data_IF_132763048587
#
_entry.id   IF_132763048587
#
_cell.length_a   1.000
_cell.length_b   1.000
_cell.length_c   1.000
_cell.angle_alpha   90.00
_cell.angle_beta   90.00
_cell.angle_gamma   90.00
#
_symmetry.space_group_name_H-M   'P 1'
#
loop_
_entity.id
_entity.type
_entity.pdbx_description
1 polymer ?
#
# COMPACT_ATOMS: atom_id res chain seq x y z
N UNK A 1 36.78 47.09 10.94
CA UNK A 1 35.77 45.75 9.62
C UNK A 1 36.12 44.93 10.50
N UNK A 2 34.92 44.72 11.24
CA UNK A 2 34.49 43.75 11.59
C UNK A 2 32.90 43.58 11.89
N UNK A 3 31.98 43.17 10.95
CA UNK A 3 30.61 43.25 11.32
C UNK A 3 29.43 42.68 10.08
N UNK A 4 29.77 41.63 9.09
CA UNK A 4 28.99 41.19 8.28
C UNK A 4 29.33 39.88 8.37
N UNK A 5 30.28 38.83 8.66
CA UNK A 5 30.24 37.94 8.67
C UNK A 5 29.51 36.89 9.35
N UNK A 6 28.82 37.36 10.40
CA UNK A 6 27.68 36.96 11.57
C UNK A 6 26.58 36.59 10.97
N UNK A 7 25.85 37.43 10.18
CA UNK A 7 24.70 37.42 9.58
C UNK A 7 24.45 35.88 8.51
N UNK A 8 25.51 35.73 7.98
CA UNK A 8 25.59 34.93 6.84
C UNK A 8 25.51 33.30 7.22
N UNK A 9 26.03 32.86 8.17
CA UNK A 9 26.25 31.74 9.24
C UNK A 9 24.87 30.98 9.60
N UNK A 10 23.92 32.07 10.03
CA UNK A 10 23.03 32.40 10.48
C UNK A 10 22.11 31.80 9.37
N UNK A 11 22.02 32.12 8.03
CA UNK A 11 20.82 32.61 7.47
C UNK A 11 21.49 30.60 6.44
N UNK A 12 22.88 30.61 6.90
CA UNK A 12 22.94 29.48 6.17
C UNK A 12 22.75 27.75 6.89
N UNK A 13 22.75 27.99 8.31
CA UNK A 13 21.85 27.03 9.60
C UNK A 13 20.19 27.33 9.03
N UNK A 14 19.88 27.91 9.05
CA UNK A 14 18.97 27.99 8.95
C UNK A 14 17.72 27.33 7.78
N UNK A 15 18.81 27.41 6.37
CA UNK A 15 18.25 26.81 5.24
C UNK A 15 18.14 25.71 5.39
N UNK A 16 19.82 24.75 6.24
CA UNK A 16 19.94 23.72 6.12
C UNK A 16 18.67 22.87 6.94
N UNK A 17 18.24 23.55 8.09
CA UNK A 17 17.68 23.43 8.85
C UNK A 17 16.14 22.94 8.21
N UNK A 18 15.57 24.25 7.16
CA UNK A 18 14.45 24.37 6.61
C UNK A 18 14.50 23.17 5.27
N UNK A 19 15.95 23.28 4.79
CA UNK A 19 16.16 21.68 3.92
C UNK A 19 15.80 20.34 4.51
N UNK A 20 16.63 20.34 5.53
CA UNK A 20 16.10 18.98 6.92
C UNK A 20 15.03 18.51 7.04
N UNK A 21 14.23 19.82 7.51
CA UNK A 21 12.59 19.77 7.52
C UNK A 21 12.04 19.51 6.43
N UNK A 22 12.04 20.03 5.21
CA UNK A 22 11.68 19.71 3.59
C UNK A 22 11.89 18.01 3.55
N UNK A 23 13.37 17.69 3.43
CA UNK A 23 13.43 16.49 4.00
C UNK A 23 12.92 15.45 4.43
N UNK A 24 12.63 15.95 5.75
CA UNK A 24 12.07 14.49 6.69
C UNK A 24 10.25 14.60 6.62
N UNK A 25 10.00 15.66 5.82
CA UNK A 25 8.63 15.84 5.24
C UNK A 25 8.09 15.27 4.20
N UNK A 26 9.01 14.67 3.47
CA UNK A 26 9.46 14.02 2.04
C UNK A 26 9.81 12.85 2.21
N UNK A 27 10.67 12.59 3.25
CA UNK A 27 11.16 11.05 3.29
C UNK A 27 10.05 10.48 3.55
N UNK A 28 9.23 9.96 2.53
CA UNK A 28 8.62 8.73 2.47
C UNK A 28 9.00 7.91 3.14
N UNK A 29 9.06 7.38 4.90
CA UNK A 29 9.49 6.33 5.56
C UNK A 29 8.49 5.93 4.95
N UNK A 30 8.54 4.86 4.74
CA UNK A 30 7.69 3.64 3.94
C UNK A 30 7.42 2.66 5.61
N UNK A 31 5.67 3.82 5.78
CA UNK A 31 4.95 3.10 7.02
C UNK A 31 5.22 1.52 6.22
N UNK A 32 5.42 0.57 7.05
CA UNK A 32 5.48 -1.00 6.55
C UNK A 32 4.04 -0.92 7.17
N UNK A 33 3.72 -1.71 6.09
CA UNK A 33 1.73 -1.90 6.15
C UNK A 33 1.94 -3.07 7.50
N UNK A 34 1.91 -3.50 8.58
CA UNK A 34 1.78 -3.99 9.58
C UNK A 34 0.04 -3.89 9.66
N UNK A 35 -0.81 -3.24 8.89
CA UNK A 35 -2.23 -2.70 9.10
C UNK A 35 -3.12 -3.61 7.47
N UNK A 36 -1.81 -4.30 6.67
CA UNK A 36 -2.73 -4.13 5.42
C UNK A 36 -2.30 -6.00 4.95
N UNK A 37 -2.27 -6.62 6.07
CA UNK A 37 -2.54 -8.21 6.32
C UNK A 37 -4.13 -8.06 6.94
N UNK A 38 -4.75 -7.43 6.00
CA UNK A 38 -6.05 -8.05 5.68
C UNK A 38 -6.76 -9.63 4.87
N UNK A 39 -6.75 -10.36 6.26
CA UNK A 39 -5.99 -11.75 6.10
C UNK A 39 -7.92 -12.27 5.19
N UNK A 40 -7.56 -12.47 3.49
CA UNK A 40 -8.48 -13.29 3.09
C UNK A 40 -9.46 -12.19 2.83
N UNK A 41 -10.25 -12.01 1.26
CA UNK A 41 -10.49 -11.50 0.34
C UNK A 41 -11.26 -10.21 1.28
N UNK A 42 -11.13 -8.94 1.13
CA UNK A 42 -12.26 -8.04 1.80
C UNK A 42 -13.73 -8.62 1.40
N UNK A 43 -14.55 -8.59 2.12
CA UNK A 43 -15.92 -8.94 1.72
C UNK A 43 -15.94 -7.80 0.60
N UNK A 44 -15.85 -6.41 0.28
CA UNK A 44 -15.96 -5.95 -0.70
C UNK A 44 -15.56 -6.45 -2.25
N UNK A 45 -14.06 -7.57 -2.15
CA UNK A 45 -14.26 -8.22 -3.22
C UNK A 45 -15.01 -8.94 -3.57
N UNK A 46 -15.63 -9.74 -2.90
CA UNK A 46 -16.33 -10.87 -2.67
C UNK A 46 -17.20 -11.02 -4.37
N UNK A 47 -16.89 -11.85 -5.27
CA UNK A 47 -18.05 -11.52 -6.79
C UNK A 47 -19.10 -12.75 -6.29
N UNK A 48 -20.41 -11.67 -6.35
CA UNK A 48 -21.61 -12.33 -5.90
C UNK A 48 -21.98 -12.80 -7.30
N UNK A 49 -21.76 -12.75 -8.88
CA UNK A 49 -22.22 -13.42 -9.70
C UNK A 49 -21.22 -13.13 -10.59
N UNK A 50 -20.92 -14.11 -11.12
CA UNK A 50 -20.43 -14.42 -12.81
C UNK A 50 -21.31 -14.89 -13.49
N UNK A 51 -21.92 -13.78 -14.65
CA UNK A 51 -22.65 -14.15 -15.84
C UNK A 51 -23.83 -14.55 -15.15
N UNK A 52 -25.05 -14.21 -15.82
CA UNK A 52 -26.27 -14.41 -15.19
C UNK A 52 -26.75 -15.75 -15.69
N UNK A 53 -25.95 -16.84 -15.73
CA UNK A 53 -26.48 -17.94 -16.13
C UNK A 53 -25.79 -19.31 -15.26
N UNK A 54 -24.67 -18.86 -14.48
CA UNK A 54 -23.59 -20.34 -13.30
C UNK A 54 -24.13 -19.63 -12.21
N UNK A 55 -24.63 -20.10 -11.21
CA UNK A 55 -24.41 -20.09 -9.46
C UNK A 55 -23.55 -21.50 -9.92
N UNK A 56 -22.88 -20.97 -8.88
CA UNK A 56 -21.72 -21.46 -8.03
C UNK A 56 -21.89 -21.45 -6.77
N UNK A 57 -21.10 -23.06 -6.32
CA UNK A 57 -21.43 -22.97 -4.56
C UNK A 57 -20.05 -22.72 -3.79
N UNK A 58 -19.13 -22.11 -4.81
CA UNK A 58 -17.67 -21.29 -3.94
C UNK A 58 -17.66 -20.23 -4.08
N UNK A 59 -17.25 -19.42 -2.89
CA UNK A 59 -17.00 -18.34 -2.84
C UNK A 59 -15.63 -17.66 -3.57
N UNK A 60 -15.88 -16.56 -4.61
CA UNK A 60 -14.86 -15.80 -5.25
C UNK A 60 -15.16 -14.57 -4.97
N UNK A 61 -13.19 -13.68 -5.30
CA UNK A 61 -13.26 -12.83 -4.80
C UNK A 61 -11.97 -12.03 -6.17
N UNK A 62 -12.49 -10.88 -6.55
CA UNK A 62 -11.23 -10.00 -7.37
C UNK A 62 -10.93 -8.90 -7.19
N UNK A 63 -10.04 -8.45 -6.77
CA UNK A 63 -9.50 -7.06 -6.63
C UNK A 63 -7.97 -7.04 -7.24
N UNK A 64 -7.67 -5.60 -6.81
CA UNK A 64 -6.61 -4.76 -6.63
C UNK A 64 -5.71 -4.73 -4.91
N UNK A 65 -4.32 -5.28 -5.25
CA UNK A 65 -3.43 -5.65 -4.48
C UNK A 65 -2.33 -4.59 -4.31
N UNK A 66 -1.98 -3.31 -4.15
CA UNK A 66 -0.65 -2.21 -4.30
C UNK A 66 0.62 -2.64 -3.87
N UNK A 67 1.35 -2.98 -5.17
CA UNK A 67 2.76 -3.69 -4.42
C UNK A 67 3.54 -2.78 -4.49
N UNK A 68 3.46 -1.39 -5.06
CA UNK A 68 4.16 -0.70 -5.00
C UNK A 68 3.46 0.94 -4.40
N UNK A 69 3.55 1.60 -3.74
CA UNK A 69 2.57 2.57 -3.66
C UNK A 69 3.40 4.04 -4.38
N UNK A 70 4.86 4.24 -4.46
CA UNK A 70 5.58 5.10 -4.61
C UNK A 70 5.44 5.42 -6.02
N UNK A 71 5.01 4.08 -6.74
CA UNK A 71 5.05 4.43 -8.22
C UNK A 71 3.69 4.06 -8.70
N UNK A 72 2.58 3.89 -7.62
CA UNK A 72 1.23 3.42 -7.84
C UNK A 72 1.31 1.92 -8.74
N UNK A 73 2.23 1.33 -8.59
CA UNK A 73 1.38 0.10 -9.09
C UNK A 73 1.42 -1.21 -8.25
N UNK A 74 -0.10 -1.49 -9.09
CA UNK A 74 -1.40 -2.24 -8.51
C UNK A 74 -1.39 -3.68 -8.83
N UNK A 75 -1.45 -5.04 -8.82
CA UNK A 75 -1.72 -6.34 -9.34
C UNK A 75 -3.31 -6.30 -9.45
N UNK A 76 -3.85 -6.99 -10.43
CA UNK A 76 -5.08 -7.71 -10.08
C UNK A 76 -5.61 -8.98 -10.10
N UNK A 77 -5.84 -9.75 -9.06
CA UNK A 77 -5.85 -11.07 -8.69
C UNK A 77 -7.43 -11.51 -8.77
N UNK A 78 -7.44 -12.79 -9.10
CA UNK A 78 -8.83 -12.98 -8.85
C UNK A 78 -8.70 -14.59 -7.98
N UNK A 79 -9.50 -14.29 -7.00
CA UNK A 79 -8.98 -15.72 -6.17
C UNK A 79 -10.65 -16.94 -6.21
N UNK A 80 -10.42 -17.92 -5.77
CA UNK A 80 -11.50 -18.73 -5.91
C UNK A 80 -11.16 -19.91 -4.84
N UNK A 81 -12.65 -20.26 -3.98
CA UNK A 81 -11.84 -21.06 -2.64
C UNK A 81 -12.39 -22.53 -3.50
N UNK A 82 -11.85 -23.39 -2.44
CA UNK A 82 -12.14 -24.59 -2.71
C UNK A 82 -13.40 -25.20 -2.48
N UNK A 83 -14.23 -25.53 -3.32
CA UNK A 83 -15.30 -25.98 -3.43
C UNK A 83 -15.77 -27.24 -1.88
N UNK A 84 -15.05 -27.84 -1.63
CA UNK A 84 -14.83 -28.76 -0.66
C UNK A 84 -14.02 -28.18 0.63
N UNK A 85 -14.75 -27.71 1.93
CA UNK A 85 -13.81 -27.56 2.96
C UNK A 85 -12.71 -26.42 2.98
N UNK A 86 -13.14 -25.34 2.10
CA UNK A 86 -11.95 -24.82 1.71
C UNK A 86 -11.02 -24.15 2.30
N UNK A 87 -11.40 -24.16 3.84
CA UNK A 87 -10.31 -23.55 5.03
C UNK A 87 -9.19 -24.83 5.20
N UNK A 88 -9.52 -25.95 5.07
CA UNK A 88 -8.66 -27.48 5.49
C UNK A 88 -7.07 -27.50 3.84
N UNK A 89 -7.70 -26.46 2.82
CA UNK A 89 -7.19 -26.57 1.13
C UNK A 89 -6.04 -26.09 1.30
N UNK A 90 -4.97 -26.20 0.27
CA UNK A 90 -3.63 -25.66 0.10
C UNK A 90 -4.17 -24.28 -1.10
N UNK A 91 -3.37 -23.58 -0.64
CA UNK A 91 -3.39 -22.38 -1.56
C UNK A 91 -2.16 -22.86 -2.87
N UNK A 92 -2.89 -22.21 -4.02
CA UNK A 92 -2.20 -22.32 -5.49
C UNK A 92 -2.01 -20.58 -5.82
N UNK A 93 -0.50 -20.38 -6.17
CA UNK A 93 -0.59 -18.94 -6.90
C UNK A 93 -0.37 -19.37 -8.27
#
# INVERSE_FOLDING_TARGET
MIGVRSGFCIAFAASIVLLAYYISQHSVYPKLPVSDLHPQGSEADMVIRLSDLLEVDFQQFAGYITVDEVNQRNLFYYFVESEVDPVSKPIVL
#
